data_IF_196840711585
#
_entry.id   IF_196840711585
#
_cell.length_a   1.000
_cell.length_b   1.000
_cell.length_c   1.000
_cell.angle_alpha   90.00
_cell.angle_beta   90.00
_cell.angle_gamma   90.00
#
_symmetry.space_group_name_H-M   'P 1'
#
loop_
_entity.id
_entity.type
_entity.pdbx_description
1 polymer ?
#
# COMPACT_ATOMS: atom_id res chain seq x y z
N UNK A 1 -12.23 7.67 -5.09
CA UNK A 1 -11.58 8.08 -4.97
C UNK A 1 -11.28 7.52 -3.88
N UNK A 2 -9.38 7.42 -3.54
CA UNK A 2 -8.97 6.95 -2.52
C UNK A 2 -8.89 7.79 -1.30
N UNK A 3 -10.11 7.51 -0.26
CA UNK A 3 -10.88 8.24 1.04
C UNK A 3 -9.44 8.48 1.82
N UNK A 4 -8.70 7.11 2.39
CA UNK A 4 -7.59 7.36 3.59
C UNK A 4 -6.09 8.31 1.96
N UNK A 5 -6.18 8.09 1.59
CA UNK A 5 -5.01 8.93 0.74
C UNK A 5 -5.00 10.73 0.68
N UNK A 6 -6.61 11.53 0.90
CA UNK A 6 -6.64 12.52 0.86
C UNK A 6 -6.50 12.85 2.08
N UNK A 7 -7.13 12.40 3.21
CA UNK A 7 -6.49 12.35 4.24
C UNK A 7 -4.98 12.26 5.09
N UNK A 8 -4.27 11.60 4.50
CA UNK A 8 -3.26 11.24 4.71
C UNK A 8 -1.53 11.87 4.73
N UNK A 9 -1.54 13.71 4.08
CA UNK A 9 -0.76 14.42 3.73
C UNK A 9 0.53 14.21 3.71
N UNK A 10 0.30 13.32 2.72
CA UNK A 10 1.63 12.73 2.19
C UNK A 10 2.11 13.32 0.78
N UNK A 11 3.41 13.35 0.75
CA UNK A 11 4.21 14.24 -0.20
C UNK A 11 3.34 13.40 -1.88
N UNK A 12 3.42 14.53 -2.28
CA UNK A 12 2.38 14.13 -4.06
C UNK A 12 2.67 12.83 -4.37
N UNK A 13 3.73 12.81 -4.19
CA UNK A 13 4.91 11.65 -5.43
C UNK A 13 4.48 10.26 -4.36
N UNK A 14 4.63 10.31 -3.17
CA UNK A 14 4.15 8.96 -2.16
C UNK A 14 2.73 8.75 -2.63
N UNK A 15 1.63 9.63 -2.36
CA UNK A 15 0.40 9.62 -2.50
C UNK A 15 0.32 9.06 -3.43
N UNK A 16 1.35 9.26 -4.85
CA UNK A 16 0.71 8.78 -6.30
C UNK A 16 0.96 7.26 -5.81
N UNK A 17 2.25 6.98 -5.50
CA UNK A 17 2.91 5.78 -5.44
C UNK A 17 1.82 4.94 -4.84
N UNK A 18 1.63 5.49 -4.02
CA UNK A 18 0.41 4.47 -3.03
C UNK A 18 -1.00 4.52 -3.66
N UNK A 19 -1.30 5.38 -4.76
CA UNK A 19 -2.32 5.10 -4.83
C UNK A 19 -3.45 3.57 -5.74
N UNK A 20 -2.64 2.95 -6.58
CA UNK A 20 -2.89 2.05 -7.22
C UNK A 20 -3.27 0.82 -5.95
N UNK A 21 -2.54 0.60 -4.83
CA UNK A 21 -2.84 -0.33 -3.64
C UNK A 21 -4.07 -0.22 -2.95
N UNK A 22 -4.15 1.51 -2.53
CA UNK A 22 -4.91 1.48 -1.73
C UNK A 22 -6.52 1.50 -2.62
N UNK A 23 -6.37 1.94 -3.62
CA UNK A 23 -7.92 1.83 -4.35
C UNK A 23 -8.01 0.19 -4.91
N UNK A 24 -7.25 -0.71 -4.53
CA UNK A 24 -7.71 -2.19 -5.13
C UNK A 24 -8.09 -2.64 -3.47
N UNK A 25 -7.83 -2.01 -2.45
CA UNK A 25 -8.15 -2.60 -1.33
C UNK A 25 -9.64 -2.19 -0.68
N UNK A 26 -9.93 -0.98 -1.36
CA UNK A 26 -11.04 -0.06 -0.61
C UNK A 26 -12.12 -0.24 -1.84
N UNK A 27 -11.69 -1.17 -3.28
CA UNK A 27 -12.57 -1.45 -4.59
C UNK A 27 -13.10 -2.61 -4.93
N UNK A 28 -11.94 -3.52 -4.31
CA UNK A 28 -11.55 -4.79 -4.65
C UNK A 28 -13.04 -5.65 -4.54
N UNK A 29 -13.44 -6.42 -5.31
CA UNK A 29 -14.72 -7.54 -5.30
C UNK A 29 -14.19 -8.69 -5.93
N UNK A 30 -15.19 -9.75 -5.70
CA UNK A 30 -15.12 -11.21 -6.46
C UNK A 30 -14.29 -11.52 -7.91
N UNK A 31 -13.28 -11.57 -7.84
CA UNK A 31 -12.69 -12.07 -8.60
C UNK A 31 -11.39 -11.08 -9.46
N UNK A 32 -11.43 -10.25 -8.28
CA UNK A 32 -10.06 -9.17 -8.56
C UNK A 32 -9.07 -9.39 -7.76
N UNK A 33 -8.64 -10.72 -7.19
CA UNK A 33 -7.69 -11.54 -6.54
C UNK A 33 -5.98 -10.75 -6.94
N UNK A 34 -6.09 -11.06 -8.51
CA UNK A 34 -4.44 -10.98 -8.64
C UNK A 34 -3.96 -9.70 -8.97
N UNK A 35 -5.72 -8.75 -9.30
CA UNK A 35 -5.39 -7.17 -9.11
C UNK A 35 -4.82 -6.57 -7.76
N UNK A 36 -5.33 -7.21 -6.87
CA UNK A 36 -5.09 -6.77 -5.41
C UNK A 36 -3.42 -7.48 -5.25
N UNK A 37 -3.37 -8.54 -5.21
CA UNK A 37 -1.53 -9.08 -5.58
C UNK A 37 -0.56 -8.27 -6.44
N UNK A 38 -0.93 -7.96 -7.43
CA UNK A 38 -0.15 -7.03 -8.73
C UNK A 38 -0.05 -5.92 -7.97
N UNK A 39 -0.94 -4.94 -7.20
CA UNK A 39 -0.58 -3.90 -6.70
C UNK A 39 -0.18 -3.63 -5.47
N UNK A 40 -0.54 -4.51 -4.62
CA UNK A 40 0.32 -4.31 -3.58
C UNK A 40 2.07 -4.66 -3.70
N UNK A 41 2.02 -5.54 -4.26
CA UNK A 41 3.74 -6.29 -4.75
C UNK A 41 4.55 -5.28 -5.72
N UNK A 42 4.38 -4.32 -6.42
CA UNK A 42 4.30 -3.42 -7.50
C UNK A 42 4.36 -2.13 -6.75
N UNK A 43 3.40 -1.70 -5.75
CA UNK A 43 4.10 -0.36 -5.05
C UNK A 43 4.56 -0.51 -4.02
N UNK A 44 4.77 -2.02 -3.28
CA UNK A 44 6.01 -2.42 -2.28
C UNK A 44 7.38 -2.08 -2.51
N UNK A 45 7.73 -2.64 -3.58
CA UNK A 45 8.32 -2.63 -4.93
C UNK A 45 9.09 -1.24 -5.15
N UNK A 46 8.26 -0.77 -5.44
CA UNK A 46 8.07 1.22 -5.94
C UNK A 46 8.73 1.76 -5.03
N UNK A 47 7.94 1.75 -3.38
CA UNK A 47 8.16 2.33 -2.42
C UNK A 47 9.77 2.24 -2.12
N UNK A 48 10.25 0.94 -2.34
CA UNK A 48 11.01 0.59 -1.19
C UNK A 48 12.54 1.12 -2.26
N UNK A 49 12.35 1.20 -3.94
CA UNK A 49 13.38 2.26 -4.28
C UNK A 49 13.64 4.08 -4.13
N UNK A 50 12.28 4.19 -3.73
CA UNK A 50 12.03 5.98 -3.48
C UNK A 50 12.09 6.22 -2.27
N UNK A 51 12.27 5.65 -1.14
CA UNK A 51 12.62 6.00 0.18
C UNK A 51 14.15 5.40 0.52
N UNK A 52 14.29 5.91 1.86
CA UNK A 52 15.65 4.89 2.45
C UNK A 52 14.24 4.15 3.35
N UNK A 53 14.34 2.90 3.52
CA UNK A 53 13.73 1.83 4.17
C UNK A 53 14.52 1.63 5.44
N UNK A 54 14.12 2.13 6.63
CA UNK A 54 14.38 1.43 7.74
C UNK A 54 13.54 0.45 8.25
N UNK A 55 14.31 -0.50 8.83
CA UNK A 55 13.78 -1.90 9.29
C UNK A 55 12.27 -1.57 9.89
N UNK A 56 11.51 -0.68 10.84
CA UNK A 56 9.91 -0.74 11.38
C UNK A 56 9.19 -0.66 9.86
N UNK A 57 9.83 0.49 8.62
CA UNK A 57 8.86 0.65 7.12
C UNK A 57 9.30 -0.56 6.70
N UNK A 58 9.94 -1.41 6.59
CA UNK A 58 9.98 -3.10 6.05
C UNK A 58 9.68 -3.98 6.66
N UNK A 59 9.30 -3.61 7.63
CA UNK A 59 8.08 -4.59 8.31
C UNK A 59 6.60 -4.44 8.05
N UNK A 60 6.53 -3.16 8.27
CA UNK A 60 5.23 -2.36 8.40
C UNK A 60 4.64 -2.94 6.47
N UNK A 61 5.66 -2.16 5.93
CA UNK A 61 5.14 -2.99 3.92
C UNK A 61 4.81 -4.22 3.76
N UNK A 62 5.61 -5.15 4.78
CA UNK A 62 5.18 -6.49 4.87
C UNK A 62 4.16 -7.02 5.38
N UNK A 63 4.03 -6.73 6.72
CA UNK A 63 2.83 -6.83 7.37
C UNK A 63 1.63 -6.50 6.34
N UNK A 64 1.49 -4.73 5.79
CA UNK A 64 0.45 -4.96 4.81
C UNK A 64 0.67 -5.38 3.35
N UNK A 65 1.39 -6.21 2.95
CA UNK A 65 1.83 -7.26 1.69
C UNK A 65 0.50 -8.05 2.19
N UNK A 66 0.78 -9.01 3.24
CA UNK A 66 0.33 -10.20 4.04
C UNK A 66 -1.27 -10.31 4.04
N UNK A 67 -1.25 -8.67 4.81
CA UNK A 67 -2.84 -8.24 4.79
C UNK A 67 -3.27 -8.40 4.03
N UNK A 68 -2.91 -7.53 2.38
CA UNK A 68 -3.44 -7.44 1.16
C UNK A 68 -3.58 -8.67 0.50
N UNK A 69 -2.67 -9.53 0.56
CA UNK A 69 -3.03 -11.41 0.42
C UNK A 69 -4.03 -11.51 0.94
N UNK A 70 -4.45 -11.87 1.92
CA UNK A 70 -5.32 -12.23 2.80
C UNK A 70 -7.02 -11.81 2.28
N UNK A 71 -6.52 -10.43 1.85
CA UNK A 71 -8.13 -10.07 1.74
C UNK A 71 -8.28 -10.57 -0.32
N UNK A 72 -7.06 -10.43 -0.76
CA UNK A 72 -6.83 -11.19 -1.94
C UNK A 72 -7.71 -12.33 -2.70
N UNK A 73 -7.14 -13.14 -1.24
CA UNK A 73 -7.56 -14.83 -0.47
C UNK A 73 -9.28 -14.70 -0.80
N UNK A 74 -9.66 -13.79 -0.14
CA UNK A 74 -11.55 -13.76 0.55
C UNK A 74 -12.00 -13.10 -0.84
N UNK A 75 -11.22 -12.45 -1.80
CA UNK A 75 -12.12 -11.77 -3.11
C UNK A 75 -12.03 -13.49 -3.66
N UNK A 76 -11.50 -14.08 -3.75
CA UNK A 76 -12.10 -15.85 -4.87
C UNK A 76 -12.81 -16.88 -3.84
N UNK A 77 -13.25 -16.52 -2.95
CA UNK A 77 -14.09 -17.82 -2.49
C UNK A 77 -15.50 -17.25 -2.39
N UNK A 78 -16.02 -17.58 -2.93
CA UNK A 78 -17.82 -17.52 -3.18
C UNK A 78 -18.70 -16.79 -2.33
N UNK A 79 -18.20 -17.26 -0.69
CA UNK A 79 -19.10 -17.10 -0.01
C UNK A 79 -18.30 -16.50 1.12
N UNK A 80 -17.04 -15.88 1.06
CA UNK A 80 -16.27 -15.09 1.65
C UNK A 80 -16.80 -13.83 2.23
N UNK A 81 -16.35 -14.22 3.94
CA UNK A 81 -16.69 -12.57 4.21
C UNK A 81 -15.29 -11.55 3.91
N UNK A 82 -15.72 -10.98 2.84
CA UNK A 82 -14.71 -9.76 2.46
C UNK A 82 -14.39 -8.46 3.55
N UNK A 83 -15.71 -8.16 4.48
CA UNK A 83 -15.10 -7.05 5.29
C UNK A 83 -14.10 -6.90 6.55
N UNK A 84 -14.07 -7.92 6.99
CA UNK A 84 -12.69 -8.56 8.16
C UNK A 84 -11.95 -8.11 7.03
N UNK A 85 -11.09 -8.90 6.77
CA UNK A 85 -9.96 -8.76 5.58
C UNK A 85 -10.07 -7.34 5.20
N UNK A 86 -11.05 -7.48 4.67
CA UNK A 86 -10.84 -5.75 4.31
C UNK A 86 -10.11 -5.22 4.71
N UNK A 87 -11.14 -4.86 5.93
CA UNK A 87 -10.31 -3.93 7.15
C UNK A 87 -8.85 -3.88 7.95
N UNK A 88 -8.82 -5.47 7.85
CA UNK A 88 -7.49 -5.63 8.66
C UNK A 88 -6.36 -4.95 7.48
N UNK A 89 -6.56 -5.25 6.03
CA UNK A 89 -5.58 -4.72 4.71
C UNK A 89 -5.55 -3.18 4.83
N UNK A 90 -6.69 -2.44 5.34
CA UNK A 90 -6.80 -0.80 5.22
C UNK A 90 -5.77 -0.65 6.13
N UNK A 91 -6.10 -0.95 7.46
CA UNK A 91 -5.23 -0.78 8.52
C UNK A 91 -3.90 -0.99 8.64
N UNK A 92 -3.77 -2.36 8.16
CA UNK A 92 -2.23 -2.30 7.82
C UNK A 92 -1.39 -1.12 6.89
N UNK A 93 -2.27 -0.64 5.73
CA UNK A 93 -1.87 0.38 5.03
C UNK A 93 -1.90 1.55 5.44
N UNK A 94 -2.60 1.85 6.75
CA UNK A 94 -2.66 3.14 7.19
C UNK A 94 -1.53 3.29 7.94
N UNK A 95 -0.71 2.23 9.06
CA UNK A 95 0.59 1.81 9.35
C UNK A 95 1.24 2.37 8.48
N UNK A 96 1.53 1.81 7.14
CA UNK A 96 2.62 2.41 6.04
C UNK A 96 2.49 3.65 5.87
N UNK A 97 1.34 4.41 5.32
CA UNK A 97 1.30 5.31 5.72
C UNK A 97 1.76 6.30 6.57
N UNK A 98 2.08 5.84 7.89
CA UNK A 98 1.98 7.21 8.89
C UNK A 98 3.50 7.19 9.10
N UNK A 99 4.08 5.77 8.97
CA UNK A 99 5.28 5.42 8.74
C UNK A 99 5.88 6.48 7.35
N UNK A 100 4.78 6.59 6.11
CA UNK A 100 5.82 7.06 5.06
C UNK A 100 5.50 9.05 5.52
N UNK A 101 5.01 9.16 6.52
CA UNK A 101 5.26 10.57 6.49
C UNK A 101 6.63 10.97 7.23
N UNK A 102 7.12 10.19 7.55
CA UNK A 102 8.67 10.71 8.45
C UNK A 102 10.24 10.18 7.79
N UNK A 103 9.59 9.71 6.61
CA UNK A 103 11.03 9.03 5.95
C UNK A 103 11.17 9.48 4.17
N UNK A 104 12.64 10.10 4.97
CA UNK A 104 13.59 11.09 3.71
C UNK A 104 13.18 9.77 1.87
N UNK A 105 13.63 10.61 1.27
CA UNK A 105 13.97 10.08 -0.25
C UNK A 105 14.54 9.40 -0.13
N UNK A 106 15.13 8.07 -0.86
CA UNK A 106 16.69 7.60 -1.46
C UNK A 106 17.03 8.15 -2.14
N UNK A 107 18.69 7.76 -2.58
CA UNK A 107 19.63 8.47 -2.98
C UNK A 107 18.82 8.55 -4.42
N UNK A 108 18.63 7.45 -5.03
CA UNK A 108 18.58 7.33 -6.47
C UNK A 108 17.28 8.67 -6.83
N UNK A 109 15.81 8.89 -5.93
CA UNK A 109 15.02 9.50 -5.90
C UNK A 109 15.65 10.89 -6.11
N UNK A 110 16.75 11.14 -5.24
CA UNK A 110 17.10 12.58 -5.15
C UNK A 110 17.80 12.86 -6.27
N UNK A 111 19.09 11.87 -6.65
CA UNK A 111 19.78 12.06 -8.00
C UNK A 111 18.34 12.69 -9.22
N UNK A 112 17.32 12.17 -9.09
CA UNK A 112 16.09 12.50 -10.18
C UNK A 112 15.73 13.80 -9.50
N UNK A 113 15.79 14.61 -8.94
CA UNK A 113 15.41 16.09 -8.34
C UNK A 113 13.62 15.35 -8.08
N UNK A 114 13.26 14.66 -7.74
CA UNK A 114 12.18 13.95 -6.94
C UNK A 114 11.83 14.13 -5.54
N UNK A 115 13.30 14.57 -4.88
CA UNK A 115 13.19 13.82 -3.35
C UNK A 115 12.33 15.24 -3.23
N UNK A 116 11.43 14.89 -2.20
CA UNK A 116 10.67 16.05 -1.82
C UNK A 116 11.17 16.73 -0.15
#
# INVERSE_FOLDING_TARGET
MGRILEDAELQPLLATVMRPWVAVIETGTLGMREAVIFAASSTAASLKRRVVVPPWLDMAIAEAVVASVAFAEALDKRDARTPEPRAAALAALMVVIENLRTVEPSDETRALGLGW
#
